data_IF_392485318186
#
_entry.id   IF_392485318186
#
_cell.length_a   1.000
_cell.length_b   1.000
_cell.length_c   1.000
_cell.angle_alpha   90.00
_cell.angle_beta   90.00
_cell.angle_gamma   90.00
#
_symmetry.space_group_name_H-M   'P 1'
#
loop_
_entity.id
_entity.type
_entity.pdbx_description
1 polymer ?
#
# COMPACT_ATOMS: atom_id res chain seq x y z
N UNK A 1 -23.89 11.62 10.35
CA UNK A 1 -23.13 12.04 10.75
C UNK A 1 -21.64 12.25 9.89
N UNK A 2 -20.94 12.92 9.36
CA UNK A 2 -19.44 12.86 8.65
C UNK A 2 -18.45 12.36 9.74
N UNK A 3 -17.11 11.83 9.85
CA UNK A 3 -16.23 11.52 10.29
C UNK A 3 -15.24 11.90 9.65
N UNK A 4 -13.96 12.17 9.86
CA UNK A 4 -12.78 12.05 8.94
C UNK A 4 -11.36 12.00 9.95
N UNK A 5 -10.90 11.07 9.13
CA UNK A 5 -9.38 11.20 9.96
C UNK A 5 -8.56 12.27 10.33
N UNK A 6 -7.97 12.89 11.85
CA UNK A 6 -7.25 13.63 11.84
C UNK A 6 -5.96 13.14 11.23
N UNK A 7 -4.85 14.01 10.35
CA UNK A 7 -4.11 13.60 9.39
C UNK A 7 -3.03 14.55 10.36
N UNK A 8 -2.90 15.15 11.27
CA UNK A 8 -2.11 15.30 12.36
C UNK A 8 -1.76 17.01 11.95
N UNK A 9 -2.79 17.63 11.79
CA UNK A 9 -3.34 19.33 11.93
C UNK A 9 -2.90 19.72 12.98
N UNK A 10 -2.46 21.00 13.21
CA UNK A 10 -1.24 21.88 13.61
C UNK A 10 -2.00 22.71 14.83
N UNK A 11 -3.17 22.67 14.10
CA UNK A 11 -4.51 24.07 14.95
C UNK A 11 -5.67 23.60 14.36
N UNK A 12 -6.88 23.88 15.05
CA UNK A 12 -8.29 23.88 14.90
C UNK A 12 -8.56 24.56 13.44
N UNK A 13 -8.00 26.04 13.34
CA UNK A 13 -8.00 26.55 12.06
C UNK A 13 -7.14 26.00 10.47
N UNK A 14 -6.31 25.33 10.62
CA UNK A 14 -6.36 24.33 10.03
C UNK A 14 -7.21 22.99 9.64
N UNK A 15 -7.49 22.33 10.47
CA UNK A 15 -8.92 21.67 10.52
C UNK A 15 -10.03 22.40 10.12
N UNK A 16 -10.33 23.22 10.36
CA UNK A 16 -11.73 24.36 10.19
C UNK A 16 -11.40 24.88 8.35
N UNK A 17 -10.19 25.04 7.82
CA UNK A 17 -10.08 25.38 6.82
C UNK A 17 -9.99 24.18 5.72
N UNK A 18 -9.51 23.65 5.74
CA UNK A 18 -10.11 21.60 5.41
C UNK A 18 -10.97 21.44 5.02
N UNK A 19 -11.78 21.91 5.98
CA UNK A 19 -12.92 20.78 5.81
C UNK A 19 -14.05 22.26 5.75
N UNK A 20 -13.92 23.50 5.32
CA UNK A 20 -14.95 24.60 4.82
C UNK A 20 -14.30 25.12 3.68
N UNK A 21 -15.26 25.30 2.54
CA UNK A 21 -14.79 26.82 1.71
C UNK A 21 -14.97 27.82 2.29
N UNK A 22 -13.40 29.44 1.81
CA UNK A 22 -13.83 30.58 1.82
C UNK A 22 -14.77 30.70 3.47
N UNK A 23 -13.86 30.42 4.32
CA UNK A 23 -14.59 30.33 5.99
C UNK A 23 -14.04 32.19 5.81
N UNK A 24 -15.04 33.33 6.27
CA UNK A 24 -14.67 34.90 7.05
C UNK A 24 -14.05 33.93 8.67
N UNK A 25 -13.21 35.11 9.12
CA UNK A 25 -12.96 34.99 10.37
C UNK A 25 -13.53 34.61 11.31
N UNK A 26 -14.90 35.75 11.61
CA UNK A 26 -15.87 34.85 12.58
C UNK A 26 -16.93 33.81 12.06
N UNK A 27 -16.59 33.00 10.94
CA UNK A 27 -17.03 31.74 10.68
C UNK A 27 -15.96 30.25 11.03
N UNK A 28 -14.90 31.21 11.11
CA UNK A 28 -13.94 30.06 11.49
C UNK A 28 -13.92 30.14 13.04
N UNK A 29 -13.75 30.18 13.93
CA UNK A 29 -14.20 30.82 15.21
C UNK A 29 -15.56 29.95 15.55
N UNK A 30 -16.26 29.97 15.03
CA UNK A 30 -17.97 29.54 14.86
C UNK A 30 -17.57 27.53 14.51
N UNK A 31 -16.77 27.45 13.90
CA UNK A 31 -16.35 26.31 13.45
C UNK A 31 -15.13 25.70 14.31
N UNK A 32 -14.18 26.46 14.83
CA UNK A 32 -13.27 25.83 15.92
C UNK A 32 -14.51 25.89 16.85
N UNK A 33 -15.31 26.42 17.59
CA UNK A 33 -15.77 26.44 18.97
C UNK A 33 -16.67 24.89 18.94
N UNK A 34 -17.49 25.08 17.76
CA UNK A 34 -18.01 23.47 17.32
C UNK A 34 -17.58 22.18 17.01
N UNK A 35 -16.08 22.20 16.61
CA UNK A 35 -15.55 21.31 16.45
C UNK A 35 -14.81 20.78 17.75
N UNK A 36 -14.55 21.42 18.71
CA UNK A 36 -14.33 21.53 19.75
C UNK A 36 -15.62 20.97 20.81
N UNK A 37 -16.77 21.75 20.47
CA UNK A 37 -17.58 20.45 21.50
C UNK A 37 -18.29 19.41 21.23
N UNK A 38 -18.15 18.87 20.04
CA UNK A 38 -18.36 17.95 19.44
C UNK A 38 -16.93 16.75 19.64
N UNK A 39 -15.98 17.23 19.59
CA UNK A 39 -14.48 16.29 20.01
C UNK A 39 -13.89 16.97 20.96
N UNK A 40 -14.03 17.02 21.91
CA UNK A 40 -13.10 17.24 23.36
C UNK A 40 -11.46 16.86 22.81
N UNK A 41 -11.49 15.63 22.35
CA UNK A 41 -9.82 15.73 22.19
C UNK A 41 -8.91 16.40 21.38
N UNK A 42 -9.50 16.87 20.25
CA UNK A 42 -9.26 18.13 19.64
C UNK A 42 -8.51 19.49 20.66
N UNK A 43 -9.08 19.27 21.65
CA UNK A 43 -7.98 20.42 22.71
C UNK A 43 -6.83 20.31 22.96
N UNK A 44 -6.59 18.76 22.80
CA UNK A 44 -4.79 18.74 22.97
C UNK A 44 -4.22 18.16 21.49
N UNK A 45 -4.17 18.69 20.65
CA UNK A 45 -3.96 18.64 19.14
C UNK A 45 -2.56 17.88 18.89
N UNK A 46 -1.66 18.10 20.06
CA UNK A 46 0.17 17.16 20.57
C UNK A 46 -0.23 16.09 20.68
N UNK A 47 -1.30 15.66 21.70
CA UNK A 47 -1.29 13.85 22.27
C UNK A 47 -2.16 13.51 21.12
N UNK A 48 -2.59 13.95 19.99
CA UNK A 48 -3.55 13.51 19.01
C UNK A 48 -2.91 12.30 18.34
N UNK A 49 -3.13 10.98 18.18
CA UNK A 49 -2.28 10.01 17.03
C UNK A 49 -3.08 10.52 15.77
N UNK A 50 -2.26 10.06 14.39
CA UNK A 50 -2.57 10.76 13.38
C UNK A 50 -3.19 9.56 12.84
N UNK A 51 -5.10 9.63 12.24
CA UNK A 51 -6.32 8.24 12.71
C UNK A 51 -6.87 8.57 13.51
N UNK A 52 -6.67 9.70 14.34
CA UNK A 52 -8.12 9.39 15.47
C UNK A 52 -9.28 9.84 14.20
N UNK A 53 -10.71 9.67 14.69
CA UNK A 53 -11.56 9.80 13.92
C UNK A 53 -12.54 11.46 14.94
N UNK A 54 -12.76 12.27 13.81
CA UNK A 54 -12.99 13.51 13.87
C UNK A 54 -14.49 13.76 13.36
N UNK A 55 -15.49 13.88 14.40
CA UNK A 55 -16.95 14.41 13.94
C UNK A 55 -16.84 15.57 13.24
N UNK A 56 -17.55 15.95 12.45
CA UNK A 56 -17.76 17.05 11.90
C UNK A 56 -19.04 17.84 12.14
N UNK A 57 -19.34 18.82 12.39
CA UNK A 57 -20.13 19.79 12.80
C UNK A 57 -21.16 20.16 11.92
N UNK A 58 -22.91 19.94 11.71
CA UNK A 58 -23.36 19.94 10.64
C UNK A 58 -23.81 21.48 10.97
N UNK A 59 -23.32 22.54 9.54
CA UNK A 59 -23.78 23.40 10.17
C UNK A 59 -24.40 24.21 8.75
N UNK A 60 -25.15 24.22 8.11
CA UNK A 60 -25.81 23.85 7.06
C UNK A 60 -25.82 25.51 6.32
N UNK A 61 -25.04 26.26 7.08
CA UNK A 61 -25.12 27.97 6.51
C UNK A 61 -23.74 28.03 6.02
N UNK A 62 -22.92 26.80 6.26
CA UNK A 62 -21.74 26.87 5.60
C UNK A 62 -21.60 25.87 4.33
N UNK A 63 -20.69 26.22 3.28
CA UNK A 63 -20.46 25.14 1.95
C UNK A 63 -19.16 24.68 2.60
N UNK A 64 -19.28 23.18 3.09
CA UNK A 64 -18.48 22.14 3.62
C UNK A 64 -17.80 22.47 2.17
N UNK A 65 -16.37 21.85 2.27
CA UNK A 65 -15.24 21.50 1.44
C UNK A 65 -15.80 20.27 0.57
N UNK A 66 -16.98 20.22 -0.44
CA UNK A 66 -17.23 19.10 -0.53
C UNK A 66 -16.56 17.61 -0.32
N UNK A 67 -16.74 17.21 1.17
CA UNK A 67 -16.69 15.98 1.04
C UNK A 67 -17.65 14.69 0.62
N UNK A 68 -18.19 15.25 -0.74
CA UNK A 68 -19.77 14.56 -1.34
C UNK A 68 -18.51 13.25 -2.44
N UNK A 69 -17.44 13.07 -1.49
CA UNK A 69 -16.65 11.68 -2.20
C UNK A 69 -15.90 11.12 -1.21
N UNK A 70 -15.99 11.15 -0.36
CA UNK A 70 -15.52 10.00 0.88
C UNK A 70 -16.98 9.17 0.63
N UNK A 71 -17.12 8.29 -0.03
CA UNK A 71 -17.57 6.67 0.22
C UNK A 71 -17.19 6.48 1.79
N UNK A 72 -17.86 6.43 2.15
CA UNK A 72 -17.98 5.83 3.78
C UNK A 72 -16.42 5.37 4.59
N UNK A 73 -15.96 4.95 5.78
CA UNK A 73 -14.87 4.89 6.47
C UNK A 73 -14.76 3.30 5.57
N UNK A 74 -15.85 2.80 5.64
CA UNK A 74 -15.03 1.52 4.64
C UNK A 74 -14.72 1.66 3.42
N UNK A 75 -14.99 2.15 2.56
CA UNK A 75 -14.61 2.50 1.64
C UNK A 75 -13.14 3.31 1.23
N UNK A 76 -12.57 4.26 2.18
CA UNK A 76 -11.40 4.53 2.72
C UNK A 76 -10.79 3.42 2.81
N UNK A 77 -11.33 2.68 3.86
CA UNK A 77 -10.33 1.38 4.40
C UNK A 77 -10.17 0.34 2.59
N UNK A 78 -11.05 0.25 2.19
CA UNK A 78 -11.34 -0.64 0.96
C UNK A 78 -10.15 0.11 0.15
N UNK A 79 -10.35 1.16 -0.52
CA UNK A 79 -9.20 2.08 -1.25
C UNK A 79 -7.83 1.65 -1.14
N UNK A 80 -7.51 2.09 0.47
CA UNK A 80 -6.00 1.56 0.87
C UNK A 80 -5.55 0.34 0.95
N UNK A 81 -6.78 -0.31 0.97
CA UNK A 81 -6.11 -1.95 1.07
C UNK A 81 -5.89 -2.31 -0.54
N UNK A 82 -6.60 -1.65 -1.18
CA UNK A 82 -6.27 -1.79 -2.65
C UNK A 82 -5.40 -1.64 -3.06
N UNK A 83 -4.93 -0.14 -2.94
CA UNK A 83 -3.44 0.61 -3.30
C UNK A 83 -1.82 -0.29 -2.36
N UNK A 84 -2.58 -0.83 -1.18
CA UNK A 84 -1.34 -1.98 -0.78
C UNK A 84 -1.45 -3.00 -1.35
N UNK A 85 -2.85 -3.87 -1.62
CA UNK A 85 -2.37 -4.89 -2.51
C UNK A 85 -1.49 -4.60 -3.95
N UNK A 86 -1.90 -3.35 -4.76
CA UNK A 86 -1.65 -2.94 -5.81
C UNK A 86 0.21 -2.71 -5.98
N UNK A 87 0.61 -2.17 -4.87
CA UNK A 87 1.94 -1.86 -4.41
C UNK A 87 2.43 -3.61 -4.43
N UNK A 88 2.42 -4.37 -3.42
CA UNK A 88 2.81 -5.50 -3.03
C UNK A 88 2.72 -6.25 -4.58
N UNK A 89 1.61 -6.14 -5.23
CA UNK A 89 1.54 -7.13 -6.65
C UNK A 89 3.14 -6.24 -7.58
N UNK A 90 3.11 -5.10 -7.41
CA UNK A 90 4.22 -4.78 -7.84
C UNK A 90 5.40 -4.98 -7.70
N UNK A 91 6.05 -4.89 -6.53
CA UNK A 91 7.02 -5.54 -5.68
C UNK A 91 7.26 -6.84 -5.57
N UNK A 92 6.11 -7.98 -5.90
CA UNK A 92 6.71 -9.21 -6.01
C UNK A 92 6.99 -9.60 -7.47
N UNK A 93 6.56 -8.92 -8.45
CA UNK A 93 6.46 -9.24 -9.71
C UNK A 93 8.25 -8.70 -9.88
N UNK A 94 8.48 -7.23 -9.75
CA UNK A 94 9.72 -7.41 -9.32
C UNK A 94 10.55 -8.59 -8.62
N UNK A 95 10.34 -8.43 -7.74
CA UNK A 95 11.36 -9.47 -7.12
C UNK A 95 11.48 -11.20 -8.02
N UNK A 96 10.23 -11.55 -8.67
CA UNK A 96 10.49 -12.83 -9.43
C UNK A 96 11.30 -12.54 -10.67
N UNK A 97 11.11 -11.58 -11.02
CA UNK A 97 11.84 -11.23 -12.63
C UNK A 97 13.23 -11.41 -12.25
N UNK A 98 13.70 -10.28 -10.76
CA UNK A 98 15.42 -10.34 -10.34
C UNK A 98 15.80 -11.69 -9.81
N UNK A 99 14.69 -12.45 -9.25
CA UNK A 99 14.92 -14.35 -9.10
C UNK A 99 15.03 -14.94 -10.28
N UNK A 100 14.49 -14.95 -11.31
CA UNK A 100 14.63 -15.52 -12.55
C UNK A 100 15.61 -15.39 -13.82
N UNK A 101 16.18 -13.63 -13.87
CA UNK A 101 17.80 -13.03 -14.46
C UNK A 101 18.90 -13.16 -13.49
N UNK A 102 18.64 -13.81 -12.05
CA UNK A 102 19.94 -14.24 -11.28
C UNK A 102 19.64 -16.25 -11.75
N UNK A 103 18.78 -16.52 -11.63
CA UNK A 103 18.57 -17.89 -12.00
C UNK A 103 19.70 -17.84 -13.54
N UNK A 104 19.38 -17.23 -14.89
CA UNK A 104 19.79 -17.12 -15.82
C UNK A 104 21.25 -17.11 -15.79
N UNK A 105 21.71 -15.81 -15.10
CA UNK A 105 23.06 -15.60 -14.37
C UNK A 105 24.06 -16.77 -14.27
N UNK A 106 23.40 -17.29 -13.18
CA UNK A 106 24.08 -18.76 -13.15
C UNK A 106 23.84 -19.60 -14.10
N UNK A 107 22.76 -19.65 -15.09
CA UNK A 107 23.16 -20.93 -15.94
C UNK A 107 23.93 -20.23 -16.85
N UNK A 108 24.48 -18.72 -17.11
CA UNK A 108 25.02 -18.45 -17.99
C UNK A 108 27.02 -18.85 -18.12
N UNK A 109 26.53 -18.79 -16.48
CA UNK A 109 28.55 -18.73 -15.78
C UNK A 109 28.91 -20.13 -15.61
N UNK A 110 27.62 -21.26 -15.51
CA UNK A 110 27.84 -22.68 -15.61
C UNK A 110 28.27 -23.09 -17.15
N UNK A 111 27.89 -22.36 -18.23
CA UNK A 111 28.00 -22.35 -19.56
C UNK A 111 29.66 -21.94 -20.09
N UNK A 112 30.10 -21.02 -19.19
CA UNK A 112 31.41 -20.38 -19.24
C UNK A 112 32.41 -21.16 -19.32
N UNK A 113 33.40 -20.95 -20.62
CA UNK A 113 34.67 -21.63 -21.04
C UNK A 113 35.73 -21.65 -19.88
N UNK A 114 35.92 -20.53 -19.46
CA UNK A 114 37.00 -20.33 -18.31
C UNK A 114 36.44 -21.33 -17.29
N UNK A 115 35.03 -20.68 -16.52
CA UNK A 115 35.01 -21.77 -15.26
C UNK A 115 35.11 -22.90 -15.78
N UNK A 116 34.53 -23.49 -16.81
CA UNK A 116 34.89 -24.99 -16.74
C UNK A 116 36.07 -25.34 -16.84
N UNK A 117 37.07 -24.68 -17.35
CA UNK A 117 38.10 -25.41 -17.27
C UNK A 117 38.94 -24.85 -15.85
N UNK A 118 38.38 -23.96 -15.27
CA UNK A 118 38.90 -23.93 -13.55
C UNK A 118 38.66 -25.01 -12.94
N UNK A 119 36.97 -25.60 -12.92
CA UNK A 119 36.68 -26.74 -12.16
C UNK A 119 36.99 -27.78 -12.62
N UNK A 120 37.18 -28.07 -13.99
CA UNK A 120 38.01 -29.46 -14.42
C UNK A 120 38.99 -29.80 -14.01
N UNK A 121 39.61 -29.52 -13.48
CA UNK A 121 40.89 -29.73 -12.37
C UNK A 121 40.24 -30.32 -11.20
N UNK A 122 39.43 -30.05 -10.91
CA UNK A 122 38.73 -30.43 -9.39
C UNK A 122 37.33 -30.95 -9.36
N UNK A 123 37.56 -32.59 -9.39
CA UNK A 123 36.44 -33.38 -8.95
C UNK A 123 35.26 -33.38 -8.27
N UNK A 124 35.04 -32.63 -7.24
CA UNK A 124 34.27 -32.30 -6.64
C UNK A 124 33.49 -30.79 -6.51
N UNK A 125 34.54 -29.95 -7.63
CA UNK A 125 33.70 -28.61 -8.33
C UNK A 125 32.96 -29.05 -9.52
N UNK A 126 33.39 -29.89 -9.92
CA UNK A 126 32.88 -30.67 -11.62
C UNK A 126 31.82 -30.99 -11.03
N UNK A 127 31.62 -31.88 -9.59
CA UNK A 127 30.07 -32.77 -9.35
C UNK A 127 29.14 -31.48 -8.69
N UNK A 128 29.44 -30.59 -8.12
CA UNK A 128 28.54 -29.57 -7.63
C UNK A 128 28.35 -28.33 -8.85
N UNK A 129 28.63 -28.43 -10.05
CA UNK A 129 28.38 -27.72 -11.25
C UNK A 129 27.47 -28.36 -11.93
N UNK A 130 27.41 -29.73 -11.78
CA UNK A 130 26.74 -30.72 -12.57
C UNK A 130 25.27 -30.63 -11.83
N UNK A 131 25.26 -30.60 -10.74
CA UNK A 131 23.83 -30.59 -9.84
C UNK A 131 23.44 -29.09 -9.83
N UNK A 132 24.28 -27.71 -9.89
CA UNK A 132 23.42 -26.82 -9.89
C UNK A 132 22.59 -26.62 -11.23
N UNK A 133 22.86 -27.40 -12.32
CA UNK A 133 22.45 -26.49 -13.84
C UNK A 133 20.89 -26.77 -13.42
N UNK A 134 20.53 -28.40 -13.12
CA UNK A 134 19.19 -28.70 -13.07
C UNK A 134 18.69 -28.04 -11.74
N UNK A 135 19.37 -27.85 -10.46
CA UNK A 135 18.34 -27.45 -9.25
C UNK A 135 18.42 -26.07 -9.91
N UNK A 136 18.91 -25.03 -10.68
CA UNK A 136 18.58 -23.57 -11.33
C UNK A 136 17.12 -23.88 -12.07
N UNK A 137 17.22 -24.86 -13.03
CA UNK A 137 15.41 -25.09 -13.91
C UNK A 137 14.91 -25.63 -12.99
N UNK A 138 14.84 -26.51 -11.87
CA UNK A 138 13.80 -26.91 -10.99
C UNK A 138 13.50 -25.36 -10.23
N UNK A 139 14.18 -24.69 -10.00
CA UNK A 139 13.89 -23.34 -9.25
C UNK A 139 13.24 -22.39 -9.99
N UNK A 140 13.67 -22.34 -11.62
CA UNK A 140 13.34 -21.49 -12.24
C UNK A 140 11.83 -21.76 -12.42
N UNK A 141 11.44 -23.35 -12.62
CA UNK A 141 9.72 -24.09 -12.94
C UNK A 141 9.28 -23.70 -11.16
N UNK A 142 9.41 -23.73 -10.27
CA UNK A 142 8.86 -23.33 -9.38
C UNK A 142 8.72 -22.02 -8.83
N UNK A 143 9.47 -21.16 -9.45
CA UNK A 143 9.41 -19.09 -9.24
C UNK A 143 8.36 -19.29 -10.26
N UNK A 144 8.13 -19.54 -11.69
CA UNK A 144 7.24 -19.67 -12.02
C UNK A 144 5.81 -19.99 -12.23
N UNK A 145 5.28 -21.02 -11.09
CA UNK A 145 4.17 -21.59 -10.35
C UNK A 145 3.63 -20.98 -9.65
N UNK A 146 4.95 -20.06 -8.35
CA UNK A 146 4.40 -19.52 -7.62
C UNK A 146 4.38 -18.20 -8.19
N UNK A 147 4.64 -17.50 -8.37
CA UNK A 147 4.07 -16.51 -9.52
C UNK A 147 3.15 -16.15 -10.29
N UNK A 148 2.70 -17.35 -10.72
CA UNK A 148 1.03 -17.69 -11.54
C UNK A 148 -0.14 -17.48 -10.28
N UNK A 149 0.66 -18.68 -9.23
CA UNK A 149 -0.64 -18.52 -8.41
C UNK A 149 -0.82 -17.19 -7.27
N UNK A 150 0.67 -16.59 -7.20
CA UNK A 150 0.53 -15.36 -6.42
C UNK A 150 -0.45 -14.09 -7.27
N UNK A 151 -0.25 -14.33 -8.44
CA UNK A 151 -1.03 -12.91 -9.50
C UNK A 151 -2.20 -13.38 -9.49
N UNK A 152 -2.73 -14.42 -9.43
CA UNK A 152 -4.19 -14.99 -9.72
C UNK A 152 -4.93 -14.93 -8.11
N UNK A 153 -4.26 -15.03 -6.79
CA UNK A 153 -4.80 -14.87 -5.61
C UNK A 153 -4.74 -13.67 -5.28
N UNK A 154 -3.65 -12.93 -5.70
CA UNK A 154 -4.06 -10.97 -5.53
C UNK A 154 -4.78 -10.43 -6.61
N UNK A 155 -5.28 -10.94 -8.09
CA UNK A 155 -5.87 -10.49 -8.72
C UNK A 155 -7.43 -10.95 -8.17
N UNK A 156 -7.60 -12.13 -7.78
CA UNK A 156 -8.98 -12.68 -6.44
C UNK A 156 -9.19 -11.40 -5.22
N UNK A 157 -8.16 -11.41 -4.79
CA UNK A 157 -8.32 -10.75 -3.37
C UNK A 157 -8.06 -9.09 -3.81
N UNK A 158 -7.78 -8.63 -4.94
CA UNK A 158 -8.71 -7.34 -5.50
C UNK A 158 -10.07 -7.41 -5.94
N UNK A 159 -10.14 -8.08 -6.59
CA UNK A 159 -11.88 -8.38 -7.39
C UNK A 159 -12.56 -8.60 -5.70
N UNK A 160 -12.49 -9.61 -4.96
CA UNK A 160 -13.52 -9.77 -3.71
C UNK A 160 -13.53 -7.85 -3.02
N UNK A 161 -12.65 -7.72 -3.03
CA UNK A 161 -12.28 -6.55 -2.24
C UNK A 161 -13.24 -5.00 -2.76
N UNK A 162 -13.08 -5.45 -4.42
CA UNK A 162 -14.15 -4.15 -5.32
C UNK A 162 -15.59 -4.86 -4.78
N UNK A 163 -15.79 -6.13 -5.00
CA UNK A 163 -16.93 -6.45 -4.73
C UNK A 163 -17.93 -6.60 -3.38
N UNK A 164 -16.90 -6.51 -2.41
CA UNK A 164 -17.46 -6.32 -0.75
C UNK A 164 -17.89 -4.53 -0.78
N UNK A 165 -16.82 -3.48 -1.19
CA UNK A 165 -17.02 -2.59 -1.05
C UNK A 165 -18.10 -1.61 -2.28
N UNK A 166 -18.25 -2.45 -3.26
CA UNK A 166 -18.80 -1.26 -4.57
C UNK A 166 -19.82 -1.82 -4.19
N UNK A 167 -20.91 -1.90 -3.37
CA UNK A 167 -22.46 -2.06 -3.25
C UNK A 167 -22.66 -0.61 -2.19
N UNK A 168 -22.52 0.08 -1.81
CA UNK A 168 -22.81 1.08 -0.81
C UNK A 168 -23.17 2.13 -1.50
#
# INVERSE_FOLDING_TARGET
MPVIPFRGEKSLGEIADKLYNRLTPKQREKVESALLQQNPQLADLAALPAGTLVRLPQMPELSAKARAGSQGPQAEVAAQLGDGLGAYAKQLTLRYRQAMAALAETQALLGDDELRRAIAKEPALQALAKDIGPACEARAKQLEQRQKAASEGLKQALADLQAGFGKG
#
